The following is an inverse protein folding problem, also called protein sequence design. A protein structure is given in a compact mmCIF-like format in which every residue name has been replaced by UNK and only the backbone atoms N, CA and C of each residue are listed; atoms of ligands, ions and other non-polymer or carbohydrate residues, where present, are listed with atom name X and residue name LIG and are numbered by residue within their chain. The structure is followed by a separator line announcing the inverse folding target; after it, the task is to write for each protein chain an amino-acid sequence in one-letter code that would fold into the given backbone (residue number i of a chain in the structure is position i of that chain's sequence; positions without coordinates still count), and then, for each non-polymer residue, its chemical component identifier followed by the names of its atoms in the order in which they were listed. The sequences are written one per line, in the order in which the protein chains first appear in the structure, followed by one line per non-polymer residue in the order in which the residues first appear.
data_IF_460810041471
#
_entry.id   IF_460810041471
#
_cell.length_a   1.000
_cell.length_b   1.000
_cell.length_c   1.000
_cell.angle_alpha   90.00
_cell.angle_beta   90.00
_cell.angle_gamma   90.00
#
_symmetry.space_group_name_H-M   'P 1'
#
loop_
_entity.id
_entity.type
_entity.pdbx_description
1 polymer ?
#
# COMPACT_ATOMS: atom_id res chain seq x y z
N UNK A 1 41.47 -43.19 19.87
CA UNK A 1 40.05 -43.83 19.89
C UNK A 1 39.48 -42.64 20.99
N UNK A 2 38.72 -41.38 21.06
CA UNK A 2 37.78 -41.22 20.17
C UNK A 2 37.57 -39.74 19.90
N UNK A 3 36.81 -39.15 19.05
CA UNK A 3 36.42 -38.55 18.76
C UNK A 3 35.23 -37.80 19.70
N UNK A 4 34.80 -36.56 20.19
CA UNK A 4 33.77 -35.66 20.08
C UNK A 4 33.76 -34.20 19.85
N UNK A 5 33.05 -34.45 18.54
CA UNK A 5 33.12 -33.14 18.09
C UNK A 5 31.18 -32.69 17.91
N UNK A 6 31.15 -31.69 19.12
CA UNK A 6 29.70 -31.32 19.81
C UNK A 6 29.34 -30.39 18.46
N UNK A 7 28.54 -30.91 17.38
CA UNK A 7 28.44 -29.76 16.20
C UNK A 7 27.01 -29.35 16.77
N UNK A 8 27.62 -27.74 17.39
CA UNK A 8 25.76 -27.01 17.57
C UNK A 8 25.48 -27.07 16.57
N UNK A 9 23.78 -27.49 15.47
CA UNK A 9 23.17 -26.84 14.43
C UNK A 9 22.73 -25.66 15.05
N UNK A 10 22.91 -24.95 14.55
CA UNK A 10 21.95 -23.43 14.87
C UNK A 10 20.97 -23.24 13.49
N UNK A 11 19.93 -23.71 14.25
CA UNK A 11 18.46 -23.14 12.93
C UNK A 11 18.68 -21.85 13.04
N UNK A 12 19.03 -21.82 12.51
CA UNK A 12 18.20 -20.29 11.45
C UNK A 12 16.88 -20.41 10.76
N UNK A 13 15.71 -20.04 11.80
CA UNK A 13 14.96 -19.59 11.16
C UNK A 13 14.82 -18.62 10.86
N UNK A 14 15.27 -18.57 9.22
CA UNK A 14 14.43 -17.13 8.63
C UNK A 14 13.12 -17.10 8.75
N UNK A 15 12.63 -16.01 9.81
CA UNK A 15 11.08 -15.27 9.39
C UNK A 15 11.44 -14.39 8.18
N UNK A 16 10.67 -15.69 7.94
CA UNK A 16 10.20 -15.42 6.45
C UNK A 16 8.71 -14.41 6.44
N UNK A 17 8.70 -13.67 5.93
CA UNK A 17 7.38 -12.43 5.99
C UNK A 17 6.49 -13.62 5.00
N UNK A 18 5.24 -14.40 5.65
CA UNK A 18 4.75 -15.41 4.75
C UNK A 18 3.70 -14.54 4.03
N UNK A 19 3.91 -14.33 2.94
CA UNK A 19 2.85 -13.22 1.61
C UNK A 19 2.13 -14.27 1.19
N UNK A 20 0.64 -14.65 1.19
CA UNK A 20 -0.10 -15.55 1.14
C UNK A 20 -0.02 -15.20 -0.73
N UNK A 21 -0.40 -15.98 -1.20
CA UNK A 21 -0.35 -16.33 -2.40
C UNK A 21 -1.31 -14.96 -3.13
N UNK A 22 -1.52 -14.41 -4.52
CA UNK A 22 -2.14 -13.24 -4.42
C UNK A 22 -3.40 -13.78 -5.11
N UNK A 23 -4.65 -13.72 -4.73
CA UNK A 23 -5.85 -13.42 -5.22
C UNK A 23 -5.93 -12.97 -6.31
N UNK A 24 -6.22 -13.54 -7.49
CA UNK A 24 -6.37 -13.04 -9.00
C UNK A 24 -7.48 -13.17 -9.13
N UNK A 25 -8.01 -11.76 -9.68
CA UNK A 25 -9.53 -11.54 -10.09
C UNK A 25 -9.52 -10.76 -11.19
N UNK A 26 -11.41 -11.03 -11.58
CA UNK A 26 -11.30 -10.16 -13.22
C UNK A 26 -10.59 -9.24 -13.96
N UNK A 27 -10.03 -8.99 -15.12
CA UNK A 27 -9.13 -7.94 -15.79
C UNK A 27 -7.88 -7.61 -15.35
N UNK A 28 -7.27 -8.90 -14.55
CA UNK A 28 -5.87 -8.80 -14.22
C UNK A 28 -5.61 -7.65 -12.50
N UNK A 29 -7.01 -7.60 -11.94
CA UNK A 29 -6.74 -6.94 -10.46
C UNK A 29 -6.28 -8.35 -9.50
N UNK A 30 -5.98 -7.64 -8.89
CA UNK A 30 -5.05 -8.66 -7.32
C UNK A 30 -5.03 -8.32 -6.22
N UNK A 31 -5.41 -8.99 -5.32
CA UNK A 31 -5.59 -8.72 -3.79
C UNK A 31 -4.01 -9.92 -2.96
N UNK A 32 -3.39 -9.36 -2.69
CA UNK A 32 -2.32 -10.00 -1.37
C UNK A 32 -2.66 -9.22 -0.10
N UNK A 33 -2.51 -10.46 0.89
CA UNK A 33 -2.20 -10.19 1.99
C UNK A 33 -0.95 -10.65 2.73
N UNK A 34 -0.03 -9.82 3.19
CA UNK A 34 0.56 -10.18 3.94
C UNK A 34 1.09 -9.13 5.48
N UNK A 35 1.47 -10.82 5.96
CA UNK A 35 1.86 -10.67 7.32
C UNK A 35 3.24 -9.84 7.70
N UNK A 36 3.20 -8.63 8.32
CA UNK A 36 4.13 -7.88 8.58
C UNK A 36 4.71 -7.57 9.88
N UNK A 37 5.83 -8.17 10.48
CA UNK A 37 5.41 -8.24 12.31
C UNK A 37 6.23 -6.44 12.54
N UNK A 38 6.55 -6.20 11.82
CA UNK A 38 7.24 -4.55 11.99
C UNK A 38 5.40 -3.49 11.75
N UNK A 39 5.16 -4.52 11.47
CA UNK A 39 3.60 -3.24 11.47
C UNK A 39 2.69 -3.47 12.86
N UNK A 40 1.54 -2.89 13.12
CA UNK A 40 0.97 -2.70 13.74
C UNK A 40 -0.75 -3.64 13.83
N UNK A 41 -0.79 -3.67 12.27
CA UNK A 41 -1.94 -4.32 11.73
C UNK A 41 -1.78 -5.59 11.28
N UNK A 42 -1.95 -6.57 11.08
CA UNK A 42 -1.96 -7.63 10.22
C UNK A 42 -3.58 -8.53 9.87
N UNK A 43 -3.76 -9.19 8.61
CA UNK A 43 -2.89 -8.89 7.42
C UNK A 43 -2.91 -7.33 6.95
N UNK A 44 -1.69 -7.10 5.95
CA UNK A 44 -1.64 -6.02 5.63
C UNK A 44 -2.38 -6.30 3.98
N UNK A 45 -3.67 -6.38 3.85
CA UNK A 45 -3.92 -6.33 2.42
C UNK A 45 -3.75 -5.07 1.21
N UNK A 46 -3.56 -5.22 0.54
CA UNK A 46 -3.04 -4.86 -1.00
C UNK A 46 -4.05 -5.15 -2.03
N UNK A 47 -4.98 -4.33 -2.59
CA UNK A 47 -5.92 -4.06 -3.78
C UNK A 47 -5.10 -3.59 -4.61
N UNK A 48 -4.68 -4.33 -6.09
CA UNK A 48 -3.61 -3.52 -6.79
C UNK A 48 -4.80 -3.72 -7.96
N UNK A 49 -4.32 -2.83 -9.09
CA UNK A 49 -5.00 -2.93 -10.34
C UNK A 49 -4.07 -3.55 -11.39
N UNK A 50 -4.42 -3.87 -12.66
CA UNK A 50 -3.50 -4.05 -13.28
C UNK A 50 -2.43 -2.56 -13.70
N UNK A 51 -1.31 -3.05 -14.50
CA UNK A 51 -0.69 -1.90 -14.90
C UNK A 51 -1.37 -1.56 -16.74
N UNK A 52 -2.10 -0.15 -16.40
CA UNK A 52 -2.42 0.22 -17.25
C UNK A 52 -1.49 0.51 -18.23
N UNK A 53 -1.76 0.85 -19.67
CA UNK A 53 -0.40 1.25 -20.98
C UNK A 53 0.23 1.74 -20.81
N UNK A 54 -0.17 3.45 -19.79
CA UNK A 54 1.31 4.50 -19.63
C UNK A 54 2.15 3.37 -18.08
N UNK A 55 2.03 2.40 -17.43
CA UNK A 55 2.35 1.84 -16.73
C UNK A 55 2.51 2.38 -15.52
N UNK A 56 1.03 3.13 -15.25
CA UNK A 56 0.72 3.11 -14.39
C UNK A 56 -0.66 2.38 -13.40
N UNK A 57 -0.06 2.76 -12.27
CA UNK A 57 -0.66 1.31 -11.51
C UNK A 57 -1.11 2.01 -9.92
N UNK A 58 -2.58 1.66 -10.20
CA UNK A 58 -3.01 2.17 -8.49
C UNK A 58 -2.75 1.08 -7.45
N UNK A 59 -2.52 0.99 -6.44
CA UNK A 59 -2.67 0.34 -5.30
C UNK A 59 -3.56 0.65 -3.78
N UNK A 60 -4.45 -0.13 -3.43
CA UNK A 60 -5.07 0.80 -1.88
C UNK A 60 -4.33 -0.41 -1.07
N UNK A 61 -4.10 0.47 -0.15
CA UNK A 61 -3.23 -0.54 1.23
C UNK A 61 -3.78 -0.08 2.44
N UNK A 62 -4.36 -1.09 3.68
CA UNK A 62 -4.87 -0.80 4.32
C UNK A 62 -4.08 -0.26 5.43
N UNK A 63 -4.31 0.59 6.31
CA UNK A 63 -3.21 1.64 7.02
C UNK A 63 -3.93 1.70 8.59
N UNK A 64 -2.74 2.20 9.47
CA UNK A 64 -2.80 2.08 10.64
C UNK A 64 -3.35 3.43 11.15
N UNK A 65 -4.36 3.49 11.66
CA UNK A 65 -5.22 4.79 12.17
C UNK A 65 -5.08 4.47 13.95
N UNK A 66 -4.04 5.52 13.98
CA UNK A 66 -3.63 5.56 16.18
C UNK A 66 -4.86 6.25 16.63
N UNK A 67 -5.79 6.83 16.01
CA UNK A 67 -6.69 7.63 16.44
C UNK A 67 -8.11 6.82 16.83
N UNK A 68 -8.57 5.37 16.38
CA UNK A 68 -9.31 4.71 15.49
C UNK A 68 -9.69 3.61 17.25
N UNK A 69 -10.82 3.42 17.79
CA UNK A 69 -10.51 2.33 19.09
C UNK A 69 -10.05 0.94 18.46
N UNK A 70 -10.16 1.01 17.50
CA UNK A 70 -10.58 -0.61 16.46
C UNK A 70 -9.94 -0.73 15.39
N UNK A 71 -9.31 -1.93 15.41
CA UNK A 71 -8.50 -1.79 13.83
C UNK A 71 -9.46 -1.30 12.78
N UNK A 72 -9.63 -0.21 12.41
CA UNK A 72 -10.89 0.68 11.65
C UNK A 72 -10.68 -0.39 10.52
N UNK A 73 -11.42 -0.86 9.44
CA UNK A 73 -11.36 -0.81 8.16
C UNK A 73 -10.71 0.60 7.29
N UNK A 74 -11.25 1.67 8.41
CA UNK A 74 -11.42 2.95 8.18
C UNK A 74 -10.60 3.76 7.55
N UNK A 75 -8.90 3.38 7.72
CA UNK A 75 -7.84 4.16 6.79
C UNK A 75 -6.91 3.66 5.93
N UNK A 76 -6.58 3.97 4.34
CA UNK A 76 -6.32 3.14 3.42
C UNK A 76 -5.14 4.04 2.97
N UNK A 77 -4.15 4.03 2.57
CA UNK A 77 -2.99 4.48 1.45
C UNK A 77 -3.63 3.84 0.63
N UNK A 78 -3.96 5.16 -0.87
CA UNK A 78 -4.13 5.35 -2.31
C UNK A 78 -3.11 5.37 -2.50
N UNK A 79 -2.26 4.72 -2.84
CA UNK A 79 -0.85 4.51 -3.59
C UNK A 79 -1.15 4.60 -5.39
N UNK A 80 -0.73 5.56 -6.00
CA UNK A 80 -0.06 5.48 -7.57
C UNK A 80 0.81 5.68 -8.47
N UNK A 81 1.38 4.81 -8.49
CA UNK A 81 2.96 4.63 -8.95
C UNK A 81 2.63 4.95 -10.61
N UNK A 82 3.31 6.31 -11.22
CA UNK A 82 3.46 6.57 -12.44
C UNK A 82 4.68 6.41 -13.32
N UNK A 83 5.27 6.32 -14.55
CA UNK A 83 6.08 6.10 -15.46
C UNK A 83 7.21 7.15 -15.17
N UNK A 84 6.73 8.21 -14.83
CA UNK A 84 7.72 9.89 -14.93
C UNK A 84 8.40 9.61 -13.58
N UNK A 85 10.07 10.01 -14.05
CA UNK A 85 10.71 10.45 -12.84
C UNK A 85 10.53 11.76 -12.69
N UNK A 86 9.62 12.47 -11.72
CA UNK A 86 9.43 13.88 -11.52
C UNK A 86 10.79 14.50 -11.20
N UNK A 87 11.47 15.55 -11.39
CA UNK A 87 12.25 16.36 -11.24
C UNK A 87 12.44 16.81 -9.68
N UNK A 88 13.27 17.39 -9.32
CA UNK A 88 12.90 17.99 -7.60
C UNK A 88 12.15 18.92 -7.37
N UNK A 89 12.15 19.99 -8.58
CA UNK A 89 10.99 21.12 -8.67
C UNK A 89 9.28 20.59 -8.73
N UNK A 90 9.28 19.66 -9.59
CA UNK A 90 7.97 18.54 -9.96
C UNK A 90 7.89 17.96 -8.57
N UNK A 91 8.87 17.75 -7.49
CA UNK A 91 8.17 17.06 -6.32
C UNK A 91 7.92 18.25 -5.57
N UNK A 92 8.20 19.39 -5.48
CA UNK A 92 7.63 20.09 -5.03
C UNK A 92 6.24 20.53 -5.06
N UNK A 93 5.97 20.58 -6.48
CA UNK A 93 4.97 21.07 -6.83
C UNK A 93 3.81 19.95 -6.62
N UNK A 94 4.22 18.82 -6.11
CA UNK A 94 2.97 17.91 -5.58
C UNK A 94 1.79 18.51 -4.39
N UNK A 95 2.39 19.88 -3.79
CA UNK A 95 1.21 19.94 -3.19
C UNK A 95 0.47 20.88 -4.11
N UNK A 96 -1.24 20.05 -3.94
CA UNK A 96 -2.25 20.33 -4.83
C UNK A 96 -2.21 19.23 -6.45
N UNK A 97 -1.96 18.54 -6.15
CA UNK A 97 -2.06 16.71 -7.06
C UNK A 97 -3.60 16.96 -6.50
N UNK A 98 -4.69 16.27 -7.33
CA UNK A 98 -6.24 16.13 -7.42
C UNK A 98 -5.99 15.02 -8.02
N UNK A 99 -7.21 14.09 -7.35
CA UNK A 99 -7.55 12.53 -7.72
C UNK A 99 -8.60 12.69 -7.96
N UNK A 100 -9.40 12.33 -9.24
CA UNK A 100 -10.79 12.84 -9.16
C UNK A 100 -11.51 11.08 -9.54
N UNK A 101 -12.06 10.76 -8.26
CA UNK A 101 -12.93 9.42 -7.92
C UNK A 101 -13.88 9.37 -8.55
N UNK A 102 -14.70 8.85 -9.83
CA UNK A 102 -15.76 8.88 -10.24
C UNK A 102 -16.74 8.65 -8.88
N UNK A 103 -17.86 9.73 -9.14
CA UNK A 103 -19.12 9.60 -8.13
C UNK A 103 -18.30 10.15 -6.61
N UNK A 104 -17.22 10.83 -6.39
CA UNK A 104 -16.90 11.55 -5.66
C UNK A 104 -16.57 13.44 -5.62
N UNK A 105 -16.30 14.28 -4.76
CA UNK A 105 -16.58 15.46 -5.29
C UNK A 105 -15.36 15.17 -4.37
N UNK A 106 -14.38 16.17 -4.10
CA UNK A 106 -13.94 17.17 -3.04
C UNK A 106 -12.73 15.67 -2.15
N UNK A 107 -11.99 14.61 -3.05
CA UNK A 107 -10.65 13.98 -2.76
C UNK A 107 -9.57 15.00 -2.80
N UNK A 108 -9.50 16.61 -2.46
CA UNK A 108 -8.46 17.08 -2.40
C UNK A 108 -7.00 16.98 -1.16
N UNK A 109 -6.10 16.73 -1.64
CA UNK A 109 -4.94 15.99 -0.81
C UNK A 109 -4.91 16.76 0.26
N UNK A 110 -5.02 15.49 1.79
CA UNK A 110 -4.16 16.60 2.99
C UNK A 110 -2.12 15.88 3.41
N UNK A 111 -1.95 15.14 2.29
CA UNK A 111 -0.81 14.72 2.53
C UNK A 111 0.04 13.85 1.24
N UNK A 112 0.55 14.56 0.05
CA UNK A 112 0.71 14.00 -1.32
C UNK A 112 1.98 13.74 -1.06
N UNK A 113 2.71 12.11 -0.48
CA UNK A 113 4.14 11.85 -0.65
C UNK A 113 4.95 11.55 -1.71
N UNK A 114 5.83 11.99 -2.29
CA UNK A 114 6.31 11.36 -3.16
C UNK A 114 7.20 10.47 -2.88
N UNK A 115 7.50 9.28 -4.00
CA UNK A 115 8.81 8.60 -3.60
C UNK A 115 9.13 8.02 -5.25
N UNK A 116 10.43 8.39 -5.48
CA UNK A 116 10.82 8.40 -6.56
C UNK A 116 11.50 6.97 -6.63
N UNK A 117 11.61 6.30 -7.35
CA UNK A 117 11.56 4.79 -8.47
C UNK A 117 12.70 4.97 -9.33
N UNK A 118 13.72 4.02 -10.00
CA UNK A 118 14.25 3.91 -11.01
C UNK A 118 13.75 4.31 -12.09
N UNK A 119 11.90 3.55 -12.41
CA UNK A 119 11.52 3.60 -13.55
C UNK A 119 10.49 4.87 -13.80
N UNK A 120 10.35 5.92 -12.34
CA UNK A 120 9.37 6.37 -12.33
C UNK A 120 9.44 6.67 -10.95
N UNK A 121 8.00 6.93 -10.02
CA UNK A 121 7.80 7.05 -8.68
C UNK A 121 6.57 7.15 -8.31
N UNK A 122 5.92 7.08 -7.07
CA UNK A 122 4.82 6.42 -6.17
C UNK A 122 4.47 8.19 -5.87
N UNK A 123 3.18 8.21 -5.77
CA UNK A 123 2.54 9.46 -5.45
C UNK A 123 1.55 8.46 -4.17
N UNK A 124 1.75 9.05 -3.44
CA UNK A 124 1.18 8.04 -1.93
C UNK A 124 0.14 9.28 -1.54
N UNK A 125 -0.87 8.91 -1.36
CA UNK A 125 -2.44 9.82 -0.45
C UNK A 125 -3.21 9.17 0.58
N UNK A 126 -3.14 9.67 1.34
CA UNK A 126 -3.27 9.52 2.74
C UNK A 126 -5.11 9.62 2.81
N UNK A 127 -6.02 8.28 2.60
CA UNK A 127 -7.44 8.47 2.83
C UNK A 127 -7.43 7.90 4.25
N UNK A 128 -8.00 9.50 4.41
CA UNK A 128 -8.81 9.48 5.89
C UNK A 128 -10.17 10.09 6.05
N UNK A 129 -11.12 9.53 6.77
CA UNK A 129 -11.14 8.22 7.94
C UNK A 129 -11.28 6.76 7.46
N UNK A 130 -12.37 6.80 6.11
CA UNK A 130 -12.96 5.93 6.19
C UNK A 130 -12.92 5.09 4.39
N UNK A 131 -12.30 4.23 4.52
CA UNK A 131 -12.17 2.91 3.39
C UNK A 131 -13.20 2.68 2.24
N UNK A 132 -14.33 2.53 3.27
CA UNK A 132 -15.82 2.11 2.61
C UNK A 132 -16.36 3.34 1.59
N UNK A 133 -15.73 4.64 2.12
CA UNK A 133 -16.00 5.65 1.14
C UNK A 133 -15.51 5.94 0.21
N UNK A 134 -13.84 5.19 0.24
CA UNK A 134 -13.28 5.21 -0.78
C UNK A 134 -13.40 3.97 -1.88
N UNK A 135 -14.05 3.14 -1.21
CA UNK A 135 -14.22 1.60 -2.20
C UNK A 135 -15.72 1.76 -2.97
N UNK A 136 -16.45 2.69 -2.34
CA UNK A 136 -17.62 2.90 -3.27
C UNK A 136 -17.62 3.32 -4.89
N UNK A 137 -16.62 4.54 -4.61
CA UNK A 137 -16.81 5.24 -6.21
C UNK A 137 -16.40 3.72 -7.45
N UNK A 138 -14.93 3.38 -6.44
CA UNK A 138 -14.47 2.15 -7.79
C UNK A 138 -15.34 0.95 -7.72
N UNK A 139 -16.59 0.87 -7.42
CA UNK A 139 -17.61 -0.30 -7.72
C UNK A 139 -18.23 0.13 -8.89
N UNK A 140 -18.28 1.34 -8.62
CA UNK A 140 -19.52 1.90 -10.03
C UNK A 140 -18.79 2.99 -11.03
N UNK A 141 -17.35 3.37 -10.80
CA UNK A 141 -16.72 4.24 -11.37
C UNK A 141 -16.54 3.37 -12.77
N UNK A 142 -15.71 3.98 -14.31
CA UNK A 142 -15.01 3.46 -15.41
C UNK A 142 -13.67 3.76 -15.42
N UNK A 143 -13.05 4.83 -14.60
CA UNK A 143 -11.66 5.11 -14.37
C UNK A 143 -11.41 6.17 -13.52
N UNK A 144 -10.36 6.13 -12.26
CA UNK A 144 -9.97 7.10 -12.15
C UNK A 144 -8.76 8.27 -12.43
N UNK A 145 -8.46 9.56 -11.82
CA UNK A 145 -7.79 10.09 -12.86
C UNK A 145 -6.81 10.40 -11.59
N UNK A 146 -5.73 10.96 -11.87
CA UNK A 146 -5.02 11.44 -11.20
C UNK A 146 -3.87 12.22 -12.02
N UNK A 147 -4.55 13.64 -11.64
CA UNK A 147 -4.24 15.21 -12.23
C UNK A 147 -2.96 15.53 -11.23
N UNK A 148 -1.82 15.30 -11.42
CA UNK A 148 -0.80 15.97 -11.10
C UNK A 148 -0.06 17.50 -11.97
N UNK A 149 -0.15 18.70 -10.78
CA UNK A 149 0.46 20.05 -11.39
C UNK A 149 1.63 20.10 -11.66
N UNK A 150 2.03 20.35 -12.56
CA UNK A 150 3.18 20.80 -13.14
C UNK A 150 3.77 22.31 -13.01
N UNK A 151 4.92 23.18 -11.94
CA UNK A 151 5.21 24.10 -11.75
C UNK A 151 5.67 25.02 -13.35
N UNK A 152 5.17 25.80 -13.86
CA UNK A 152 5.26 26.27 -15.17
C UNK A 152 4.92 25.86 -16.55
N UNK A 153 3.98 24.54 -16.01
CA UNK A 153 3.47 23.98 -17.06
C UNK A 153 2.29 23.03 -17.33
N UNK A 154 1.96 22.40 -18.09
CA UNK A 154 0.38 22.00 -18.21
C UNK A 154 0.42 20.67 -17.34
N UNK A 155 -0.19 20.61 -16.33
CA UNK A 155 -0.78 19.20 -15.20
C UNK A 155 -0.59 18.34 -16.21
N UNK A 156 0.12 17.01 -15.86
CA UNK A 156 -0.09 15.69 -16.37
C UNK A 156 -1.41 14.74 -15.79
N UNK A 157 -1.81 14.32 -16.49
CA UNK A 157 -3.15 13.30 -16.47
C UNK A 157 -2.56 11.89 -16.06
N UNK A 158 -3.07 11.42 -15.16
CA UNK A 158 -2.71 9.94 -15.20
C UNK A 158 -4.22 9.12 -15.05
N UNK A 159 -4.40 8.18 -15.97
CA UNK A 159 -5.63 7.23 -15.68
C UNK A 159 -5.55 5.86 -15.54
N UNK A 160 -6.44 5.24 -14.54
CA UNK A 160 -6.65 3.71 -14.33
C UNK A 160 -7.87 3.27 -14.41
N UNK A 161 -7.94 2.36 -15.92
CA UNK A 161 -9.16 1.76 -15.81
C UNK A 161 -10.24 1.25 -14.39
N UNK A 162 -10.99 1.50 -14.40
CA UNK A 162 -11.82 0.72 -13.28
C UNK A 162 -12.40 -0.86 -13.85
N UNK A 163 -12.38 -1.12 -14.67
CA UNK A 163 -12.60 -2.60 -14.79
C UNK A 163 -12.42 -3.31 -14.39
N UNK A 164 -13.32 -4.61 -13.83
CA UNK A 164 -12.93 -5.80 -13.03
C UNK A 164 -12.74 -5.44 -11.32
N UNK A 165 -12.80 -3.71 -11.23
CA UNK A 165 -12.49 -3.50 -10.19
C UNK A 165 -13.46 -4.28 -9.01
N UNK A 166 -15.02 -4.23 -9.50
CA UNK A 166 -15.59 -4.70 -8.35
C UNK A 166 -15.44 -5.85 -7.35
N UNK A 167 -15.32 -6.78 -8.23
CA UNK A 167 -14.79 -8.25 -8.18
C UNK A 167 -13.54 -8.33 -6.69
N UNK A 168 -12.34 -7.00 -7.43
CA UNK A 168 -11.50 -7.70 -6.43
C UNK A 168 -11.54 -6.53 -5.64
N UNK A 169 -12.77 -5.62 -5.07
CA UNK A 169 -13.00 -5.03 -3.63
C UNK A 169 -13.81 -6.22 -2.94
N UNK A 170 -14.60 -6.94 -3.43
CA UNK A 170 -15.61 -7.83 -2.82
C UNK A 170 -14.47 -9.12 -1.55
N UNK A 171 -13.06 -9.27 -2.90
CA UNK A 171 -11.55 -9.75 -2.30
C UNK A 171 -11.01 -9.33 -1.30
N UNK A 172 -10.90 -7.77 -2.06
CA UNK A 172 -10.23 -7.17 -0.95
C UNK A 172 -10.89 -7.03 0.48
N UNK A 173 -12.37 -6.59 0.52
CA UNK A 173 -13.26 -6.21 1.60
C UNK A 173 -12.88 -7.83 2.83
N UNK A 174 -13.02 -8.89 2.33
CA UNK A 174 -12.73 -10.36 3.00
C UNK A 174 -11.53 -10.17 3.34
N UNK A 175 -9.99 -9.49 2.98
CA UNK A 175 -9.78 -9.06 3.83
C UNK A 175 -9.32 -8.52 4.66
N UNK A 176 -10.14 -7.35 4.46
CA UNK A 176 -9.74 -6.24 5.28
C UNK A 176 -10.91 -7.07 6.87
N UNK A 177 -11.44 -7.78 6.59
CA UNK A 177 -12.33 -8.56 7.48
C UNK A 177 -11.76 -9.51 8.27
N UNK A 178 -9.98 -10.00 8.32
CA UNK A 178 -9.32 -10.77 9.12
C UNK A 178 -8.29 -9.91 9.39
N UNK A 179 -8.42 -8.42 9.14
CA UNK A 179 -7.45 -7.70 10.25
C UNK A 179 -7.48 -7.47 11.33
N UNK A 180 -6.57 -7.92 12.17
CA UNK A 180 -6.48 -7.47 13.69
C UNK A 180 -4.61 -6.21 14.24
N UNK A 181 -5.34 -5.50 15.00
CA UNK A 181 -4.28 -5.16 15.80
C UNK A 181 -3.64 -5.74 16.72
N UNK A 182 -2.08 -5.78 16.06
CA UNK A 182 -1.00 -6.54 16.99
C UNK A 182 -0.64 -5.96 18.33
N UNK A 183 -1.33 -6.52 19.08
CA UNK A 183 -1.11 -5.60 20.44
C UNK A 183 0.59 -5.34 21.28
N UNK A 184 1.60 -5.62 20.14
CA UNK A 184 2.58 -4.98 20.02
C UNK A 184 3.47 -5.50 19.06
N UNK A 185 4.11 -4.45 18.72
CA UNK A 185 5.29 -4.89 17.67
C UNK A 185 6.14 -5.90 17.95
N UNK A 186 6.33 -7.19 17.82
CA UNK A 186 7.85 -7.99 18.17
C UNK A 186 8.78 -6.70 18.30
N UNK A 187 9.26 -6.98 20.06
CA UNK A 187 10.56 -6.58 19.86
C UNK A 187 11.65 -6.61 18.97
N UNK A 188 12.03 -5.59 17.80
CA UNK A 188 13.28 -5.56 17.17
C UNK A 188 14.20 -6.17 18.36
N UNK A 189 14.55 -7.96 18.36
CA UNK A 189 15.97 -8.44 19.41
C UNK A 189 16.69 -7.27 19.16
N UNK A 190 16.55 -6.50 20.15
CA UNK A 190 17.62 -5.76 21.05
C UNK A 190 18.36 -6.83 21.88
N UNK A 191 19.66 -7.70 21.40
CA UNK A 191 20.58 -8.36 22.22
C UNK A 191 21.64 -7.23 21.22
N UNK A 192 21.98 -6.05 22.15
CA UNK A 192 22.89 -5.64 22.75
C UNK A 192 23.13 -5.96 24.15
N UNK A 193 23.72 -7.06 24.68
CA UNK A 193 24.47 -7.29 25.82
C UNK A 193 25.40 -7.84 25.60
N UNK A 194 26.34 -7.09 25.96
CA UNK A 194 27.46 -7.24 26.95
C UNK A 194 27.44 -8.26 27.86
N UNK A 195 28.66 -8.82 27.75
CA UNK A 195 29.35 -9.56 29.25
C UNK A 195 30.89 -9.67 28.88
N UNK A 196 31.53 -8.35 28.85
CA UNK A 196 32.93 -8.35 28.85
C UNK A 196 32.85 -9.41 31.01
N UNK A 197 33.66 -10.18 30.49
CA UNK A 197 34.30 -10.64 31.76
C UNK A 197 35.29 -12.03 31.82
#
# INVERSE_FOLDING_TARGET
MRDFLIAAAAMFVASAASAAEPVKTSAGWTVTAAADDKKFISPTCTLSSPVSDAKTRLQLVNAFDKSAPLPTRGSALLIVTVPDVLSKERRASLKGAEVAIPGQTDWKDRTVGWRAGKEGGTIRLSIDPKIDAALKPFVRGKELTVQVPVEGGEAKSYSVPLKGSAEAIFAYEKCLAEVVWKTSLPAATAAAQNDEE
#
